data_IF_076554999272
#
_entry.id   IF_076554999272
#
_cell.length_a   1.000
_cell.length_b   1.000
_cell.length_c   1.000
_cell.angle_alpha   90.00
_cell.angle_beta   90.00
_cell.angle_gamma   90.00
#
_symmetry.space_group_name_H-M   'P 1'
#
loop_
_entity.id
_entity.type
_entity.pdbx_description
1 polymer ?
#
# COMPACT_ATOMS: atom_id res chain seq x y z
N UNK A 1 -29.42 -4.46 1.62
CA UNK A 1 -28.11 -4.32 0.72
C UNK A 1 -26.79 -4.84 1.46
N UNK A 2 -26.04 -5.30 1.20
CA UNK A 2 -24.34 -5.46 1.92
C UNK A 2 -23.33 -4.86 1.14
N UNK A 3 -22.71 -4.03 1.99
CA UNK A 3 -21.73 -3.19 1.38
C UNK A 3 -20.55 -3.93 2.05
N UNK A 4 -19.23 -4.08 0.84
CA UNK A 4 -18.63 -4.48 1.20
C UNK A 4 -17.29 -3.53 1.38
N UNK A 5 -16.76 -3.45 2.54
CA UNK A 5 -15.37 -2.00 2.19
C UNK A 5 -14.43 -3.35 2.44
N UNK A 6 -13.32 -2.93 1.50
CA UNK A 6 -12.15 -3.35 1.37
C UNK A 6 -11.09 -2.96 2.25
N UNK A 7 -10.06 -3.63 2.44
CA UNK A 7 -9.24 -3.24 4.07
C UNK A 7 -8.26 -2.55 3.45
N UNK A 8 -7.75 -1.60 3.77
CA UNK A 8 -7.10 -0.35 3.21
C UNK A 8 -5.40 -1.16 2.71
N UNK A 9 -5.14 -1.97 3.50
CA UNK A 9 -4.15 -2.75 3.14
C UNK A 9 -4.26 -3.33 1.35
N UNK A 10 -5.70 -4.21 1.20
CA UNK A 10 -5.84 -4.80 0.13
C UNK A 10 -5.40 -3.58 -1.13
N UNK A 11 -5.97 -2.54 -0.72
CA UNK A 11 -6.02 -1.20 -1.78
C UNK A 11 -5.01 -0.87 -2.17
N UNK A 12 -4.03 -0.48 -0.91
CA UNK A 12 -2.21 -0.41 -0.70
C UNK A 12 -1.39 -1.61 -1.53
N UNK A 13 -1.51 -2.77 -1.42
CA UNK A 13 -1.12 -3.89 -2.21
C UNK A 13 -1.54 -3.46 -3.97
N UNK A 14 -2.63 -3.26 -4.01
CA UNK A 14 -3.07 -3.05 -5.54
C UNK A 14 -2.48 -1.85 -6.46
N UNK A 15 -2.76 -0.81 -5.88
CA UNK A 15 -2.53 0.26 -6.26
C UNK A 15 -0.62 -0.04 -6.25
N UNK A 16 0.11 -0.54 -5.49
CA UNK A 16 1.37 -0.62 -5.28
C UNK A 16 2.31 -1.97 -6.57
N UNK A 17 1.01 -2.95 -6.65
CA UNK A 17 1.27 -3.82 -8.17
C UNK A 17 0.94 -3.28 -9.33
N UNK A 18 -0.14 -2.40 -9.21
CA UNK A 18 -0.61 -1.15 -10.50
C UNK A 18 1.22 -0.33 -10.49
N UNK A 19 1.08 0.49 -9.54
CA UNK A 19 2.90 1.16 -9.63
C UNK A 19 3.99 0.31 -10.62
N UNK A 20 4.36 -0.96 -10.25
CA UNK A 20 5.17 -1.81 -10.84
C UNK A 20 4.70 -2.32 -11.87
N UNK A 21 3.76 -3.03 -12.11
CA UNK A 21 3.70 -3.42 -13.52
C UNK A 21 3.13 -1.76 -14.60
N UNK A 22 2.85 -0.96 -14.45
CA UNK A 22 2.58 -0.12 -15.40
C UNK A 22 3.55 1.12 -14.91
N UNK A 23 4.11 1.36 -14.14
CA UNK A 23 5.84 2.55 -14.18
C UNK A 23 4.47 3.25 -13.97
N UNK A 24 3.46 3.45 -13.17
CA UNK A 24 2.53 4.57 -12.99
C UNK A 24 2.91 5.40 -11.43
N UNK A 25 3.90 6.72 -11.58
CA UNK A 25 3.75 7.49 -10.08
C UNK A 25 2.82 7.98 -9.59
N UNK A 26 1.40 7.61 -10.36
CA UNK A 26 0.19 8.54 -9.52
C UNK A 26 -0.45 7.11 -8.32
N UNK A 27 0.20 5.90 -9.19
CA UNK A 27 -0.18 5.04 -8.27
C UNK A 27 0.84 4.63 -6.75
N UNK A 28 1.60 5.29 -7.35
CA UNK A 28 2.85 5.02 -5.75
C UNK A 28 1.91 6.20 -4.85
N UNK A 29 1.52 7.12 -5.26
CA UNK A 29 1.27 8.45 -4.67
C UNK A 29 0.13 7.94 -3.60
N UNK A 30 -1.05 7.46 -4.45
CA UNK A 30 -1.84 6.67 -3.65
C UNK A 30 -1.98 5.93 -2.81
N UNK A 31 -1.09 5.10 -2.95
CA UNK A 31 -0.68 4.29 -2.33
C UNK A 31 0.12 5.08 -0.53
N UNK A 32 0.71 5.82 -1.08
CA UNK A 32 1.00 6.24 0.52
C UNK A 32 0.34 7.44 0.93
N UNK A 33 -1.00 8.14 -0.02
CA UNK A 33 -1.91 8.48 0.65
C UNK A 33 -2.79 7.78 1.52
N UNK A 34 -3.39 6.54 1.06
CA UNK A 34 -4.01 5.35 1.58
C UNK A 34 -3.09 5.13 3.09
N UNK A 35 -1.79 4.93 3.36
CA UNK A 35 -0.65 4.66 4.51
C UNK A 35 -1.39 5.95 4.95
N UNK A 36 -0.95 7.48 4.67
CA UNK A 36 -0.74 7.73 5.77
C UNK A 36 -1.86 8.16 6.40
N UNK A 37 -2.99 8.36 5.72
CA UNK A 37 -4.80 8.16 5.86
C UNK A 37 -5.22 7.51 7.01
N UNK A 38 -4.79 5.99 6.55
CA UNK A 38 -5.38 5.08 7.49
C UNK A 38 -4.01 4.24 8.69
N UNK A 39 -3.20 5.05 8.95
CA UNK A 39 -1.55 4.62 9.27
C UNK A 39 -2.14 4.05 10.83
N UNK A 40 -3.19 4.30 11.42
CA UNK A 40 -3.52 3.94 12.77
C UNK A 40 -4.54 2.68 12.70
N UNK A 41 -4.96 2.10 11.67
CA UNK A 41 -5.75 1.14 11.30
C UNK A 41 -5.03 -0.17 10.80
N UNK A 42 -4.05 0.36 9.50
CA UNK A 42 -3.40 -0.61 9.02
C UNK A 42 -2.61 -1.59 9.88
N UNK A 43 -2.57 -2.63 9.35
CA UNK A 43 -2.03 -3.76 9.95
C UNK A 43 -0.90 -3.91 9.20
N UNK A 44 0.57 -4.07 9.71
CA UNK A 44 1.56 -3.18 9.37
C UNK A 44 2.30 -4.95 8.64
N UNK A 45 1.89 -5.69 9.75
CA UNK A 45 2.48 -7.46 9.37
C UNK A 45 1.91 -7.99 8.28
N UNK A 46 0.52 -7.73 8.36
CA UNK A 46 -0.61 -8.19 6.78
C UNK A 46 0.07 -7.77 5.88
N UNK A 47 0.44 -5.98 5.82
CA UNK A 47 0.84 -5.54 4.55
C UNK A 47 2.00 -6.14 4.39
N UNK A 48 2.59 -6.01 4.92
CA UNK A 48 4.13 -6.75 4.48
C UNK A 48 4.18 -8.02 4.02
N UNK A 49 3.47 -9.32 4.35
CA UNK A 49 3.23 -10.31 4.01
C UNK A 49 2.38 -10.43 3.06
N UNK A 50 1.67 -9.68 2.53
CA UNK A 50 0.89 -9.48 1.01
C UNK A 50 2.12 -9.03 0.49
N UNK A 51 2.87 -8.13 0.63
CA UNK A 51 3.37 -7.39 -0.52
C UNK A 51 4.64 -8.26 -0.63
N UNK A 52 5.29 -9.25 0.14
CA UNK A 52 6.04 -10.13 -0.05
C UNK A 52 5.73 -10.87 -1.38
N UNK A 53 4.07 -11.60 -1.41
CA UNK A 53 3.44 -12.45 -2.25
C UNK A 53 3.59 -11.49 -3.13
N UNK A 54 2.87 -10.45 -3.40
CA UNK A 54 2.41 -9.86 -4.82
C UNK A 54 3.82 -9.42 -5.44
N UNK A 55 4.81 -9.62 -4.63
CA UNK A 55 6.41 -9.00 -5.22
C UNK A 55 6.86 -7.73 -5.36
N UNK A 56 6.21 -6.77 -4.73
CA UNK A 56 5.88 -5.45 -4.18
C UNK A 56 6.62 -5.09 -2.91
N UNK A 57 6.85 -5.56 -1.94
CA UNK A 57 7.59 -5.22 -0.88
C UNK A 57 8.49 -4.16 -0.66
N UNK A 58 9.47 -4.36 -1.95
CA UNK A 58 10.42 -3.32 -2.27
C UNK A 58 9.94 -1.50 -2.22
N UNK A 59 8.86 -1.40 -3.12
CA UNK A 59 8.17 0.11 -3.16
C UNK A 59 7.53 0.46 -1.89
N UNK A 60 6.58 -1.04 -1.11
CA UNK A 60 6.21 -0.73 0.18
C UNK A 60 6.94 -0.11 1.08
N UNK A 61 8.34 -0.72 1.40
CA UNK A 61 9.40 -0.06 2.09
C UNK A 61 10.03 1.14 1.66
N UNK A 62 10.19 1.54 0.87
CA UNK A 62 10.19 3.13 0.01
C UNK A 62 9.39 3.29 0.74
N UNK A 63 7.75 3.62 0.51
CA UNK A 63 6.65 4.16 0.69
C UNK A 63 6.87 4.32 2.99
N UNK A 64 7.35 3.10 3.31
CA UNK A 64 7.39 3.75 4.66
C UNK A 64 8.25 4.24 5.33
N UNK A 65 9.67 4.27 4.74
CA UNK A 65 11.11 4.91 4.75
C UNK A 65 10.67 6.65 4.62
N UNK A 66 9.95 6.56 3.48
CA UNK A 66 9.89 7.95 3.53
C UNK A 66 8.92 8.61 4.06
N UNK A 67 7.87 7.94 4.44
CA UNK A 67 7.00 8.18 5.92
C UNK A 67 7.37 8.31 6.54
N UNK A 68 8.80 7.75 7.33
CA UNK A 68 9.27 7.91 8.94
C UNK A 68 10.39 8.77 8.94
N UNK A 69 10.77 9.50 7.54
CA UNK A 69 11.73 10.69 7.49
C UNK A 69 10.76 11.49 7.64
N UNK A 70 10.08 11.82 8.03
CA UNK A 70 9.31 13.02 8.52
C UNK A 70 8.18 13.02 9.87
#
# INVERSE_FOLDING_TARGET
MRVYIEPPEETIIFCLDACVHWQSDLDYEKAAMVIVAQRRKIDWNYLEKRAEQERVKERSQEIKEVLEEK
#
